data_IF_046575379050
#
_entry.id   IF_046575379050
#
_cell.length_a   1.000
_cell.length_b   1.000
_cell.length_c   1.000
_cell.angle_alpha   90.00
_cell.angle_beta   90.00
_cell.angle_gamma   90.00
#
_symmetry.space_group_name_H-M   'P 1'
#
loop_
_entity.id
_entity.type
_entity.pdbx_description
1 polymer ?
#
# COMPACT_ATOMS: atom_id res chain seq x y z
N UNK A 1 12.60 -10.79 -8.68
CA UNK A 1 12.92 -10.62 -7.49
C UNK A 1 13.22 -11.83 -6.69
N UNK A 2 14.54 -11.91 -6.10
CA UNK A 2 15.18 -13.17 -5.27
C UNK A 2 14.67 -12.86 -3.92
N UNK A 3 14.02 -14.03 -3.53
CA UNK A 3 13.63 -13.98 -2.07
C UNK A 3 14.19 -13.63 -1.07
N UNK A 4 15.99 -13.70 -0.94
CA UNK A 4 16.81 -14.28 0.15
C UNK A 4 17.26 -12.48 -0.24
N UNK A 5 16.92 -11.47 -0.47
CA UNK A 5 17.28 -10.21 -0.59
C UNK A 5 16.20 -9.63 0.25
N UNK A 6 15.12 -10.10 0.40
CA UNK A 6 14.00 -9.93 0.91
C UNK A 6 13.56 -10.10 2.19
N UNK A 7 13.82 -9.24 3.58
CA UNK A 7 12.78 -9.23 4.78
C UNK A 7 11.88 -8.36 5.03
N UNK A 8 10.54 -8.61 5.58
CA UNK A 8 9.22 -8.54 5.63
C UNK A 8 9.58 -7.81 7.41
N UNK A 9 8.91 -6.58 7.70
CA UNK A 9 8.80 -6.66 9.22
C UNK A 9 7.61 -5.93 9.40
N UNK A 10 6.86 -6.31 10.53
CA UNK A 10 5.47 -6.51 10.94
C UNK A 10 5.58 -6.33 12.65
N UNK A 11 4.47 -6.01 12.83
CA UNK A 11 4.36 -5.11 14.53
C UNK A 11 5.28 -3.44 15.05
N UNK A 12 5.52 -3.39 14.07
CA UNK A 12 6.56 -1.71 14.75
C UNK A 12 5.32 -0.59 13.80
N UNK A 13 5.50 0.73 14.43
CA UNK A 13 5.28 2.12 14.17
C UNK A 13 6.33 2.96 13.57
N UNK A 14 7.68 2.04 14.01
CA UNK A 14 9.02 2.88 14.22
C UNK A 14 9.68 2.35 12.75
N UNK A 15 10.19 2.71 11.55
CA UNK A 15 11.16 2.20 10.72
C UNK A 15 12.46 2.49 11.59
N UNK A 16 13.60 2.51 12.58
CA UNK A 16 14.11 2.75 13.66
C UNK A 16 13.79 1.24 14.01
N UNK A 17 12.96 0.41 14.27
CA UNK A 17 12.72 -0.44 15.09
C UNK A 17 12.87 -1.06 16.08
N UNK A 18 12.56 0.47 16.96
CA UNK A 18 12.42 0.12 18.29
C UNK A 18 11.39 -0.16 18.94
N UNK A 19 10.41 -0.92 18.71
CA UNK A 19 9.21 -1.38 19.16
C UNK A 19 9.61 -2.79 19.64
N UNK A 20 9.19 -2.83 20.43
CA UNK A 20 8.82 -4.52 21.47
C UNK A 20 8.44 -5.37 20.61
N UNK A 21 7.20 -4.95 20.20
CA UNK A 21 6.13 -5.77 19.07
C UNK A 21 6.59 -6.40 18.00
N UNK A 22 7.97 -5.83 17.53
CA UNK A 22 8.70 -6.08 15.73
C UNK A 22 9.23 -7.34 16.06
N UNK A 23 8.95 -7.92 14.22
CA UNK A 23 8.79 -9.14 13.80
C UNK A 23 9.29 -9.43 12.62
N UNK A 24 10.49 -9.51 12.47
CA UNK A 24 11.67 -9.94 11.25
C UNK A 24 11.16 -11.25 10.82
N UNK A 25 10.82 -11.41 9.58
CA UNK A 25 10.41 -12.88 8.63
C UNK A 25 10.79 -12.79 7.70
N UNK A 26 11.81 -14.18 6.96
CA UNK A 26 12.49 -14.23 5.78
C UNK A 26 11.00 -14.47 4.65
N UNK A 27 11.35 -14.60 3.89
CA UNK A 27 10.64 -14.17 2.14
C UNK A 27 10.99 -15.72 1.90
N UNK A 28 9.99 -17.18 1.72
CA UNK A 28 10.08 -18.02 1.32
C UNK A 28 9.97 -18.23 -0.39
N UNK A 29 8.96 -17.26 -0.67
CA UNK A 29 8.43 -17.04 -1.84
C UNK A 29 7.63 -15.44 -2.34
N UNK A 30 8.46 -15.49 -3.63
CA UNK A 30 7.69 -14.02 -4.13
C UNK A 30 6.92 -14.54 -5.40
N UNK A 31 5.40 -14.35 -5.13
CA UNK A 31 4.18 -14.56 -6.78
C UNK A 31 3.75 -13.29 -6.88
N UNK A 32 4.93 -12.80 -8.40
CA UNK A 32 4.16 -11.78 -8.81
C UNK A 32 2.81 -12.75 -9.88
N UNK A 33 1.57 -11.12 -9.77
CA UNK A 33 0.51 -11.75 -10.67
C UNK A 33 1.06 -11.80 -12.19
N UNK A 34 0.87 -13.07 -12.83
CA UNK A 34 1.13 -13.43 -14.17
C UNK A 34 0.81 -13.07 -15.19
N UNK A 35 0.04 -11.78 -15.10
CA UNK A 35 -0.15 -10.92 -16.01
C UNK A 35 -0.64 -9.22 -15.62
N UNK A 36 0.68 -8.85 -15.29
CA UNK A 36 1.82 -7.92 -14.51
C UNK A 36 2.30 -7.26 -15.76
N UNK A 37 1.75 -5.81 -16.09
CA UNK A 37 2.31 -5.08 -17.13
C UNK A 37 2.71 -3.97 -16.79
N UNK A 38 4.14 -4.31 -16.67
CA UNK A 38 4.90 -2.61 -15.94
C UNK A 38 4.70 -1.21 -17.10
N UNK A 39 4.10 -1.48 -18.24
CA UNK A 39 4.22 -0.22 -19.24
C UNK A 39 3.19 0.30 -18.50
N UNK A 40 1.89 -0.44 -18.42
CA UNK A 40 0.34 0.55 -17.90
C UNK A 40 0.23 0.23 -16.36
N UNK A 41 1.11 -0.80 -16.18
CA UNK A 41 1.20 -0.90 -14.23
C UNK A 41 0.40 -1.47 -14.12
N UNK A 42 -0.21 -2.82 -14.88
CA UNK A 42 -1.66 -3.20 -14.70
C UNK A 42 -1.21 -4.30 -14.34
N UNK A 43 -2.48 -5.02 -13.45
CA UNK A 43 -2.32 -6.30 -12.56
C UNK A 43 -1.36 -5.83 -11.65
N UNK A 44 -1.30 -4.95 -10.93
CA UNK A 44 0.46 -4.66 -9.65
C UNK A 44 -0.20 -4.85 -8.82
N UNK A 45 0.08 -6.44 -8.14
CA UNK A 45 -0.13 -7.03 -7.17
C UNK A 45 0.64 -8.13 -6.79
N UNK A 46 1.24 -8.52 -5.68
CA UNK A 46 2.25 -9.39 -5.67
C UNK A 46 2.34 -10.41 -4.20
N UNK A 47 2.25 -11.47 -4.02
CA UNK A 47 2.26 -12.12 -3.01
C UNK A 47 3.80 -12.18 -2.39
N UNK A 48 4.02 -12.41 -1.08
CA UNK A 48 5.07 -12.58 -0.06
C UNK A 48 4.82 -13.53 0.80
N UNK A 49 5.12 -14.62 0.07
CA UNK A 49 5.25 -16.34 1.39
C UNK A 49 6.40 -15.68 2.18
N UNK A 50 5.73 -16.00 3.91
CA UNK A 50 6.51 -15.93 4.85
C UNK A 50 7.39 -17.25 5.05
N UNK A 51 8.25 -17.57 5.02
CA UNK A 51 9.36 -18.74 5.68
C UNK A 51 8.92 -19.25 6.66
N UNK A 52 8.29 -18.38 7.71
CA UNK A 52 7.71 -19.29 8.84
C UNK A 52 6.60 -17.97 9.01
N UNK A 53 5.20 -18.85 9.66
CA UNK A 53 3.72 -18.62 10.20
C UNK A 53 4.35 -17.18 10.89
N UNK A 54 3.39 -16.40 11.13
CA UNK A 54 3.48 -14.83 11.88
C UNK A 54 2.39 -15.42 13.08
N UNK A 55 2.71 -15.45 14.18
CA UNK A 55 1.49 -15.39 15.67
C UNK A 55 1.27 -13.91 15.48
N UNK A 56 -0.33 -14.33 15.69
CA UNK A 56 -0.77 -12.66 15.95
C UNK A 56 -1.52 -12.49 17.24
N UNK A 57 -1.42 -11.20 17.12
CA UNK A 57 -1.42 -10.44 18.78
C UNK A 57 -1.68 -8.80 18.57
N UNK A 58 -1.66 -8.26 19.72
CA UNK A 58 -1.87 -6.91 19.76
C UNK A 58 -1.64 -5.50 18.46
N UNK A 59 -0.13 -6.20 18.01
CA UNK A 59 0.75 -5.32 17.05
C UNK A 59 0.44 -6.13 15.64
N UNK A 60 0.43 -7.31 15.51
CA UNK A 60 0.25 -7.75 14.42
C UNK A 60 -1.40 -8.86 14.40
N UNK A 61 -1.92 -8.42 13.10
CA UNK A 61 -3.18 -8.84 12.45
C UNK A 61 -3.46 -8.45 11.04
N UNK A 62 -3.84 -9.55 10.56
CA UNK A 62 -4.07 -9.16 9.11
C UNK A 62 -5.49 -8.33 8.61
N UNK A 63 -5.31 -8.21 7.40
CA UNK A 63 -6.24 -7.00 6.88
C UNK A 63 -7.36 -8.10 5.93
N UNK A 64 -8.95 -7.66 6.28
CA UNK A 64 -9.76 -8.53 5.23
C UNK A 64 -9.18 -8.35 4.19
N UNK A 65 -9.97 -9.14 3.06
CA UNK A 65 -9.97 -8.51 1.68
C UNK A 65 -11.37 -8.70 0.94
N UNK A 66 -11.70 -7.27 0.38
CA UNK A 66 -12.92 -7.49 -0.10
C UNK A 66 -13.64 -8.97 -1.03
N UNK A 67 -14.82 -8.92 -1.13
CA UNK A 67 -15.41 -9.90 -1.88
C UNK A 67 -15.18 -9.58 -3.71
N UNK A 68 -15.31 -10.53 -4.51
CA UNK A 68 -14.53 -9.86 -5.81
C UNK A 68 -15.88 -8.79 -6.50
N UNK A 69 -15.76 -8.07 -7.21
CA UNK A 69 -16.39 -7.18 -7.83
C UNK A 69 -17.02 -6.29 -7.01
N UNK A 70 -16.13 -5.73 -5.65
CA UNK A 70 -17.10 -5.13 -4.16
C UNK A 70 -16.40 -3.96 -4.55
N UNK A 71 -17.74 -3.19 -4.75
CA UNK A 71 -17.92 -1.54 -5.05
C UNK A 71 -17.33 -0.60 -3.75
N UNK A 72 -16.76 0.11 -4.30
CA UNK A 72 -16.25 0.95 -3.38
C UNK A 72 -16.95 2.65 -3.62
N UNK A 73 -17.99 3.14 -2.66
CA UNK A 73 -18.57 4.42 -3.17
C UNK A 73 -17.81 5.61 -3.32
N UNK A 74 -18.09 6.25 -4.42
CA UNK A 74 -17.58 7.88 -4.47
C UNK A 74 -17.77 8.81 -3.38
N UNK A 75 -16.63 9.17 -2.86
CA UNK A 75 -16.65 10.14 -1.68
C UNK A 75 -16.13 9.34 -0.49
N UNK A 76 -16.73 7.59 -0.39
CA UNK A 76 -16.51 6.99 0.59
C UNK A 76 -15.07 7.36 1.28
N UNK A 77 -14.73 7.80 2.54
CA UNK A 77 -13.37 7.78 3.34
C UNK A 77 -12.53 6.87 3.45
N UNK A 78 -11.64 6.71 3.09
CA UNK A 78 -10.48 5.39 3.03
C UNK A 78 -9.06 6.12 4.17
N UNK A 79 -8.79 5.12 4.35
CA UNK A 79 -7.56 5.03 5.09
C UNK A 79 -6.39 4.88 4.48
N UNK A 80 -4.93 5.63 4.26
CA UNK A 80 -3.97 5.06 3.95
C UNK A 80 -2.87 5.38 5.34
N UNK A 81 -1.69 4.74 5.04
CA UNK A 81 -0.23 4.60 6.07
C UNK A 81 0.61 4.48 4.96
N UNK A 82 1.66 5.09 6.12
CA UNK A 82 3.25 4.80 5.68
C UNK A 82 3.85 5.48 6.26
N UNK A 83 5.52 5.26 6.24
CA UNK A 83 6.50 6.39 6.30
C UNK A 83 7.21 7.29 5.47
N UNK A 84 6.24 7.31 4.33
CA UNK A 84 6.84 7.98 2.89
C UNK A 84 7.22 9.45 3.70
N UNK A 85 7.56 10.09 2.51
CA UNK A 85 7.82 11.18 2.88
C UNK A 85 6.21 12.50 3.31
N UNK A 86 6.83 13.22 4.60
CA UNK A 86 5.70 13.51 4.47
C UNK A 86 5.60 15.40 3.40
N UNK A 87 6.73 15.84 3.05
CA UNK A 87 7.05 16.97 2.27
C UNK A 87 7.22 16.66 0.75
N UNK A 88 6.39 16.77 -0.40
CA UNK A 88 6.73 16.36 -1.61
C UNK A 88 8.71 16.74 -1.94
N UNK A 89 9.80 15.98 -2.42
CA UNK A 89 10.91 16.25 -2.61
C UNK A 89 11.78 16.20 -1.33
N UNK A 90 11.29 16.71 -0.38
CA UNK A 90 12.05 16.53 0.88
C UNK A 90 12.95 15.44 1.17
N UNK A 91 12.73 14.28 0.65
CA UNK A 91 13.88 13.31 0.63
C UNK A 91 14.02 11.98 2.14
N UNK A 92 12.98 12.69 2.92
CA UNK A 92 13.51 11.98 3.99
C UNK A 92 12.28 11.41 4.66
N UNK A 93 12.08 10.42 5.18
CA UNK A 93 10.99 9.33 5.06
C UNK A 93 10.74 9.72 6.34
N UNK A 94 9.50 9.68 7.03
CA UNK A 94 8.85 10.04 8.49
C UNK A 94 9.40 8.71 9.49
N UNK A 95 10.08 8.94 10.76
CA UNK A 95 10.62 7.56 11.64
C UNK A 95 9.40 6.92 11.93
N UNK A 96 7.93 7.94 11.82
CA UNK A 96 6.84 7.04 12.51
C UNK A 96 5.90 7.36 11.60
N UNK A 97 5.05 5.88 12.02
CA UNK A 97 3.96 5.52 10.87
C UNK A 97 3.10 6.75 11.27
N UNK A 98 2.59 7.05 9.82
CA UNK A 98 1.67 8.34 9.59
C UNK A 98 0.61 7.65 8.87
N UNK A 99 -0.47 8.47 9.13
CA UNK A 99 -1.97 8.03 8.57
C UNK A 99 -2.87 9.26 8.13
N UNK A 100 -3.27 8.99 6.68
CA UNK A 100 -4.42 10.16 6.45
C UNK A 100 -5.18 9.49 5.89
N UNK A 101 -6.46 10.36 5.99
CA UNK A 101 -7.96 9.88 5.06
C UNK A 101 -7.79 10.68 4.05
N UNK A 102 -8.59 9.63 2.98
CA UNK A 102 -8.72 10.29 1.75
C UNK A 102 -10.03 9.76 1.09
N UNK A 103 -10.41 10.32 0.51
CA UNK A 103 -11.93 9.96 -0.55
C UNK A 103 -11.92 9.43 -1.61
N UNK A 104 -12.64 8.04 -2.32
CA UNK A 104 -12.72 7.68 -3.21
C UNK A 104 -13.26 9.11 -4.20
N UNK A 105 -12.16 8.48 -5.38
CA UNK A 105 -12.38 9.86 -6.64
C UNK A 105 -13.24 9.03 -7.74
N UNK A 106 -14.39 9.43 -8.73
CA UNK A 106 -15.17 8.47 -9.67
C UNK A 106 -13.74 8.63 -10.86
N UNK A 107 -14.19 7.18 -11.66
CA UNK A 107 -13.25 6.53 -12.31
C UNK A 107 -12.70 7.77 -13.32
N UNK A 108 -14.20 8.20 -13.93
CA UNK A 108 -14.21 9.39 -15.41
C UNK A 108 -13.38 10.27 -14.68
N UNK A 109 -13.44 10.96 -13.95
CA UNK A 109 -12.68 12.14 -13.07
C UNK A 109 -11.03 11.81 -13.61
N UNK A 110 -11.04 10.68 -12.63
CA UNK A 110 -9.50 10.29 -12.68
C UNK A 110 -8.91 9.96 -14.12
N UNK A 111 -9.92 9.66 -15.02
CA UNK A 111 -9.13 9.07 -16.49
C UNK A 111 -8.82 10.60 -16.96
N UNK A 112 -9.63 11.82 -16.64
CA UNK A 112 -9.34 12.87 -17.14
C UNK A 112 -8.23 13.82 -16.60
N UNK A 113 -7.84 13.44 -15.26
CA UNK A 113 -7.08 14.04 -14.33
C UNK A 113 -5.16 13.18 -14.58
N UNK A 114 -5.74 12.21 -15.23
CA UNK A 114 -4.47 11.32 -15.61
C UNK A 114 -4.01 11.82 -17.37
N UNK A 115 -2.78 10.90 -17.79
CA UNK A 115 -2.74 11.56 -19.21
C UNK A 115 -2.32 9.84 -19.96
N UNK A 116 -2.99 9.20 -18.89
CA UNK A 116 -2.87 7.57 -18.90
C UNK A 116 -4.13 6.86 -19.31
N UNK A 117 -4.64 6.13 -20.28
CA UNK A 117 -5.60 5.05 -19.32
C UNK A 117 -5.46 4.73 -18.35
N UNK A 118 -6.57 5.18 -17.15
CA UNK A 118 -6.33 3.64 -15.85
C UNK A 118 -7.41 2.74 -16.53
N UNK A 119 -7.21 1.74 -15.18
CA UNK A 119 -8.07 0.22 -16.01
C UNK A 119 -9.20 -0.05 -15.00
N UNK A 120 -9.92 -0.63 -15.34
CA UNK A 120 -10.52 -1.22 -14.12
C UNK A 120 -10.32 -1.74 -12.65
N UNK A 121 -9.03 -2.16 -13.22
CA UNK A 121 -8.32 -2.46 -11.80
C UNK A 121 -8.00 -1.54 -10.82
N UNK A 122 -8.08 -0.62 -11.19
CA UNK A 122 -7.63 0.66 -10.85
C UNK A 122 -8.22 0.84 -9.98
N UNK A 123 -8.17 1.97 -8.77
CA UNK A 123 -8.99 3.12 -7.93
C UNK A 123 -8.40 4.20 -7.93
N UNK A 124 -8.97 5.57 -7.52
CA UNK A 124 -8.39 6.86 -7.31
C UNK A 124 -9.16 7.19 -5.99
N UNK A 125 -8.09 7.60 -4.98
CA UNK A 125 -8.40 8.19 -3.77
C UNK A 125 -7.47 9.55 -3.46
N UNK A 126 -8.06 11.01 -2.90
CA UNK A 126 -7.66 11.74 -2.24
C UNK A 126 -8.32 12.81 -2.15
N UNK A 127 -7.92 14.29 -2.75
CA UNK A 127 -8.73 15.54 -2.31
C UNK A 127 -8.69 16.11 -3.97
N UNK A 128 -9.30 16.68 -4.56
CA UNK A 128 -8.83 17.14 -5.60
C UNK A 128 -8.38 18.79 -5.30
N UNK A 129 -8.23 19.47 -4.18
CA UNK A 129 -7.90 20.48 -3.59
C UNK A 129 -6.03 20.77 -3.59
N UNK A 130 -5.87 18.79 -3.80
CA UNK A 130 -4.49 18.70 -3.20
C UNK A 130 -4.91 18.50 -1.76
N UNK A 131 -3.22 18.38 -1.01
CA UNK A 131 -2.79 18.69 0.00
C UNK A 131 -2.53 17.13 1.01
N UNK A 132 -2.88 16.02 0.89
CA UNK A 132 -2.90 14.70 1.59
C UNK A 132 -2.73 13.88 0.65
N UNK A 133 -1.91 13.39 0.49
CA UNK A 133 -1.60 12.40 -0.51
C UNK A 133 -0.56 11.17 -0.30
N UNK A 134 -0.32 10.33 -1.27
CA UNK A 134 0.78 9.02 -0.80
C UNK A 134 1.81 10.04 -1.69
N UNK A 135 3.05 10.29 -0.68
CA UNK A 135 4.13 10.82 -1.09
C UNK A 135 5.35 9.54 -1.62
N UNK A 136 6.37 9.89 -2.11
CA UNK A 136 7.57 9.54 -2.11
C UNK A 136 8.59 10.42 -1.47
#
# INVERSE_FOLDING_TARGET
>A
TNPEELEAHMGTTSLNGTDVGRVRANISRVLQHPLYNPLLLDFDVALLELGTPLAFGKHIQPICLPAAGHDFPVGKKCLISGWGDLQEGNGSNSETLQKASVGIIEQETCDFLYNFSLTDRMLCAGFLQGKVDSCQ
#
